data_IF_739461880063
#
_entry.id   IF_739461880063
#
_cell.length_a   1.000
_cell.length_b   1.000
_cell.length_c   1.000
_cell.angle_alpha   90.00
_cell.angle_beta   90.00
_cell.angle_gamma   90.00
#
_symmetry.space_group_name_H-M   'P 1'
#
loop_
_entity.id
_entity.type
_entity.pdbx_description
1 polymer ?
#
# COMPACT_ATOMS: atom_id res chain seq x y z
N UNK A 1 8.51 -1.53 37.31
CA UNK A 1 7.50 -2.36 36.01
C UNK A 1 6.28 -2.69 36.95
N UNK A 2 4.66 -1.42 36.34
CA UNK A 2 3.94 -1.42 37.12
C UNK A 2 3.22 -2.90 36.31
N UNK A 3 3.26 -3.33 38.01
CA UNK A 3 2.46 -4.83 37.85
C UNK A 3 0.67 -5.14 36.83
N UNK A 4 -0.09 -3.79 36.44
CA UNK A 4 -1.44 -3.97 35.82
C UNK A 4 -0.92 -4.24 34.07
N UNK A 5 0.21 -3.82 33.57
CA UNK A 5 0.45 -3.78 32.34
C UNK A 5 0.67 -5.45 32.06
N UNK A 6 1.23 -6.78 32.49
CA UNK A 6 1.19 -8.01 32.21
C UNK A 6 -0.17 -8.55 32.59
N UNK A 7 -1.01 -7.92 33.57
CA UNK A 7 -2.29 -8.20 33.86
C UNK A 7 -3.37 -8.28 32.53
N UNK A 8 -3.14 -6.65 32.12
CA UNK A 8 -3.99 -6.69 30.70
C UNK A 8 -3.62 -7.55 29.38
N UNK A 9 -2.14 -8.04 29.29
CA UNK A 9 -1.88 -9.04 28.24
C UNK A 9 -2.26 -10.17 28.29
N UNK A 10 -2.29 -10.79 29.73
CA UNK A 10 -2.69 -12.31 29.95
C UNK A 10 -4.43 -12.34 29.78
N UNK A 11 -4.87 -10.99 30.54
CA UNK A 11 -7.03 -11.23 29.86
C UNK A 11 -7.42 -11.51 28.42
N UNK A 12 -6.55 -10.36 27.68
CA UNK A 12 -6.50 -10.15 26.36
C UNK A 12 -6.99 -11.95 25.59
N UNK A 13 -5.21 -12.43 26.04
CA UNK A 13 -4.83 -13.53 25.64
C UNK A 13 -5.83 -14.92 25.60
N UNK A 14 -6.26 -14.85 26.72
CA UNK A 14 -7.69 -16.19 27.45
C UNK A 14 -8.96 -15.79 26.97
N UNK A 15 -9.53 -14.63 25.88
CA UNK A 15 -10.91 -14.27 25.45
C UNK A 15 -11.02 -14.77 23.87
N UNK A 16 -9.67 -15.01 23.44
CA UNK A 16 -9.87 -15.05 21.88
C UNK A 16 -10.09 -16.19 21.42
N UNK A 17 -11.01 -16.13 20.26
CA UNK A 17 -11.31 -17.64 19.96
C UNK A 17 -10.02 -17.72 18.84
N UNK A 18 -10.28 -19.40 19.06
CA UNK A 18 -9.08 -20.44 18.75
C UNK A 18 -9.10 -20.32 16.81
N UNK A 19 -8.20 -19.81 16.08
CA UNK A 19 -8.09 -19.72 14.43
C UNK A 19 -6.96 -19.87 13.90
N UNK A 20 -6.65 -21.24 12.91
CA UNK A 20 -5.55 -21.54 12.33
C UNK A 20 -4.54 -20.20 11.42
N UNK A 21 -3.58 -20.21 11.14
CA UNK A 21 -2.80 -18.99 11.35
C UNK A 21 -2.88 -18.68 9.78
N UNK A 22 -3.81 -19.47 8.54
CA UNK A 22 -3.92 -19.29 7.68
C UNK A 22 -5.05 -18.80 7.48
N UNK A 23 -6.23 -18.59 8.50
CA UNK A 23 -7.12 -18.35 8.92
C UNK A 23 -7.70 -16.55 9.65
N UNK A 24 -6.62 -16.34 10.43
CA UNK A 24 -5.77 -15.45 10.95
C UNK A 24 -5.66 -13.93 9.41
N UNK A 25 -5.10 -14.19 8.62
CA UNK A 25 -4.60 -13.53 7.58
C UNK A 25 -6.07 -12.89 7.48
N UNK A 26 -7.22 -13.98 7.53
CA UNK A 26 -8.61 -13.23 6.62
C UNK A 26 -9.23 -12.31 7.51
N UNK A 27 -9.00 -11.73 8.78
CA UNK A 27 -9.79 -10.98 9.98
C UNK A 27 -9.18 -9.41 9.97
N UNK A 28 -7.72 -9.36 8.92
CA UNK A 28 -6.99 -7.96 9.19
C UNK A 28 -8.10 -6.96 8.04
N UNK A 29 -8.86 -7.44 7.29
CA UNK A 29 -9.05 -6.63 6.14
C UNK A 29 -10.80 -5.81 6.69
N UNK A 30 -10.97 -6.51 7.51
CA UNK A 30 -12.74 -6.18 7.55
C UNK A 30 -13.08 -5.37 9.35
N UNK A 31 -12.09 -4.66 9.83
CA UNK A 31 -12.28 -3.38 10.73
C UNK A 31 -12.97 -2.36 10.89
N UNK A 32 -13.44 -1.73 9.48
CA UNK A 32 -13.40 -0.51 8.76
C UNK A 32 -15.33 -0.23 8.43
N UNK A 33 -15.62 -1.55 9.05
CA UNK A 33 -17.37 -1.59 8.69
C UNK A 33 -18.46 -0.51 9.96
N UNK A 34 -17.57 -0.72 11.10
CA UNK A 34 -18.73 -0.06 12.00
C UNK A 34 -18.34 1.03 12.71
N UNK A 35 -17.47 1.65 12.69
CA UNK A 35 -16.67 2.98 12.88
C UNK A 35 -17.34 4.14 12.96
N UNK A 36 -18.12 4.69 13.22
CA UNK A 36 -18.97 5.95 13.33
C UNK A 36 -17.69 7.17 13.59
N UNK A 37 -17.79 8.40 12.58
CA UNK A 37 -16.66 8.83 12.37
C UNK A 37 -16.65 10.13 13.26
N UNK A 38 -18.02 10.06 14.43
CA UNK A 38 -18.67 11.24 15.10
C UNK A 38 -17.87 11.18 16.25
N UNK A 39 -17.11 10.05 16.60
CA UNK A 39 -16.41 9.85 18.41
C UNK A 39 -14.97 10.20 18.20
N UNK A 40 -14.28 10.81 16.62
CA UNK A 40 -12.83 11.01 16.89
C UNK A 40 -12.77 12.61 17.46
N UNK A 41 -13.60 13.62 17.51
CA UNK A 41 -13.75 14.88 17.62
C UNK A 41 -13.34 15.41 19.31
N UNK A 42 -13.58 14.72 20.18
CA UNK A 42 -13.48 15.15 21.59
C UNK A 42 -12.45 15.04 22.91
N UNK A 43 -10.94 14.90 22.15
CA UNK A 43 -10.37 14.78 23.18
C UNK A 43 -8.89 14.90 22.83
N UNK A 44 -8.86 16.77 22.42
CA UNK A 44 -8.31 17.44 21.82
C UNK A 44 -8.08 19.09 23.43
N UNK A 45 -7.79 18.71 24.53
CA UNK A 45 -7.04 19.40 25.75
C UNK A 45 -6.50 18.53 26.77
N UNK A 46 -5.49 19.33 27.11
CA UNK A 46 -4.47 19.29 28.04
C UNK A 46 -3.60 18.39 28.65
N UNK A 47 -2.39 18.40 28.19
CA UNK A 47 -1.18 17.93 28.63
C UNK A 47 -1.71 16.49 29.66
N UNK A 48 -1.54 15.14 29.01
CA UNK A 48 -1.20 14.00 29.75
C UNK A 48 -0.34 13.29 29.08
N UNK A 49 0.40 12.27 29.48
CA UNK A 49 1.28 11.61 28.83
C UNK A 49 0.58 10.18 28.35
N UNK A 50 0.57 10.41 27.07
CA UNK A 50 0.15 9.40 26.01
C UNK A 50 0.46 8.18 26.23
N UNK A 51 -0.37 7.38 26.69
CA UNK A 51 0.19 5.99 26.55
C UNK A 51 -1.36 5.57 25.22
N UNK A 52 -0.33 5.34 24.46
CA UNK A 52 -1.21 5.03 23.05
C UNK A 52 -1.37 3.34 22.87
N UNK A 53 -2.51 2.72 22.75
CA UNK A 53 -2.87 1.87 23.10
C UNK A 53 -2.81 0.41 21.89
N UNK A 54 -1.91 -0.24 21.77
CA UNK A 54 -1.89 -1.27 20.76
C UNK A 54 -3.54 -2.19 20.32
N UNK A 55 -3.59 -2.16 19.29
CA UNK A 55 -4.64 -3.39 19.26
C UNK A 55 -4.12 -4.44 18.19
N UNK A 56 -3.74 -5.39 19.49
CA UNK A 56 -3.16 -6.78 19.01
C UNK A 56 -4.35 -7.68 19.15
N UNK A 57 -4.90 -7.63 18.02
CA UNK A 57 -6.05 -8.90 18.12
C UNK A 57 -4.76 -10.24 17.74
N UNK A 58 -4.96 -11.38 19.60
CA UNK A 58 -3.73 -12.24 19.89
C UNK A 58 -5.10 -13.25 19.45
N UNK A 59 -5.11 -13.80 18.30
CA UNK A 59 -5.44 -15.31 17.68
C UNK A 59 -5.09 -15.78 18.79
N UNK A 60 -5.36 -17.03 19.41
CA UNK A 60 -4.57 -18.54 20.09
C UNK A 60 -3.10 -18.43 19.79
N UNK A 61 -3.02 -18.56 18.35
CA UNK A 61 -1.53 -18.68 17.25
C UNK A 61 -1.01 -17.76 16.56
N UNK A 62 -1.51 -16.53 16.73
CA UNK A 62 -1.09 -15.48 15.45
C UNK A 62 -0.97 -13.82 16.49
N UNK A 63 -0.11 -13.14 15.84
CA UNK A 63 0.03 -12.18 16.58
C UNK A 63 -0.09 -10.94 15.16
N UNK A 64 -0.84 -10.26 15.63
CA UNK A 64 -1.32 -8.95 14.21
C UNK A 64 -0.50 -7.78 14.85
N UNK A 65 0.49 -7.35 13.52
CA UNK A 65 1.30 -6.37 14.18
C UNK A 65 0.72 -4.53 12.86
N UNK A 66 0.34 -3.77 13.25
CA UNK A 66 0.32 -2.49 12.86
C UNK A 66 0.68 -1.10 13.03
N UNK A 67 1.29 -0.41 12.52
CA UNK A 67 1.70 1.05 12.80
C UNK A 67 0.96 2.03 13.14
N UNK A 68 1.44 2.61 14.46
CA UNK A 68 2.48 3.00 15.17
C UNK A 68 2.34 3.93 16.10
N UNK A 69 2.93 3.45 17.30
CA UNK A 69 4.30 4.60 17.93
C UNK A 69 4.78 3.77 19.07
N UNK A 70 5.59 3.87 19.87
CA UNK A 70 6.51 3.40 20.45
C UNK A 70 6.58 1.52 20.16
N UNK A 71 7.71 0.82 20.07
CA UNK A 71 8.26 -0.31 20.18
C UNK A 71 9.45 -0.54 21.41
N UNK A 72 9.94 0.25 21.83
CA UNK A 72 10.78 -0.12 22.43
C UNK A 72 11.22 -0.80 23.44
N UNK A 73 10.39 -1.98 23.81
CA UNK A 73 10.24 -2.75 24.65
C UNK A 73 9.16 -4.18 24.20
N UNK A 74 9.04 -3.98 23.15
CA UNK A 74 7.87 -4.96 22.70
C UNK A 74 8.16 -6.49 22.17
N UNK A 75 9.86 -6.69 21.50
CA UNK A 75 10.57 -7.05 21.51
C UNK A 75 11.04 -7.70 23.28
N UNK A 76 11.20 -7.40 24.07
CA UNK A 76 11.65 -8.42 24.99
C UNK A 76 10.28 -8.38 26.12
N UNK A 77 9.23 -8.45 25.72
CA UNK A 77 7.84 -8.55 25.91
C UNK A 77 7.36 -9.76 25.45
N UNK A 78 8.06 -10.74 24.33
CA UNK A 78 7.41 -11.49 23.99
C UNK A 78 7.38 -12.67 24.58
N UNK A 79 6.57 -13.60 25.73
CA UNK A 79 6.58 -13.67 26.58
C UNK A 79 7.30 -15.54 26.06
N UNK A 80 8.49 -15.68 26.76
CA UNK A 80 8.91 -17.01 26.75
C UNK A 80 7.64 -18.73 26.88
N UNK A 81 6.88 -17.60 27.74
CA UNK A 81 5.64 -18.64 27.93
C UNK A 81 4.70 -18.60 26.99
N UNK A 82 4.62 -17.96 25.47
CA UNK A 82 4.09 -18.46 24.33
C UNK A 82 4.85 -19.51 23.62
N UNK A 83 6.28 -19.43 23.37
CA UNK A 83 7.45 -20.68 22.83
C UNK A 83 7.34 -21.58 23.80
N UNK A 84 6.98 -21.87 25.06
CA UNK A 84 6.97 -23.14 25.90
C UNK A 84 5.88 -23.90 25.69
N UNK A 85 4.54 -23.78 24.84
CA UNK A 85 3.63 -24.14 24.86
C UNK A 85 3.85 -24.78 23.05
N UNK A 86 4.80 -25.12 22.66
CA UNK A 86 4.68 -25.54 21.15
C UNK A 86 4.81 -27.03 21.29
N UNK A 87 5.02 -27.36 22.28
CA UNK A 87 4.66 -29.17 22.41
C UNK A 87 3.58 -29.77 21.55
N UNK A 88 2.27 -29.20 21.87
CA UNK A 88 1.14 -29.97 21.09
C UNK A 88 0.52 -29.22 19.74
N UNK A 89 0.70 -29.46 18.64
CA UNK A 89 -0.07 -29.26 17.60
C UNK A 89 -0.22 -27.78 16.70
N UNK A 90 0.59 -26.95 16.85
CA UNK A 90 0.47 -26.09 15.81
C UNK A 90 1.58 -24.55 15.48
N UNK A 91 2.40 -24.43 14.90
CA UNK A 91 3.37 -23.29 14.86
C UNK A 91 2.53 -21.95 14.82
N UNK A 92 3.37 -21.30 15.63
CA UNK A 92 3.24 -19.80 15.98
C UNK A 92 3.05 -18.87 14.77
N UNK A 93 2.24 -18.15 14.77
CA UNK A 93 2.52 -17.17 13.19
C UNK A 93 2.48 -15.24 14.08
N UNK A 94 3.24 -14.50 12.92
CA UNK A 94 2.52 -13.28 13.41
C UNK A 94 2.64 -12.47 12.10
N UNK A 95 1.66 -11.67 11.59
CA UNK A 95 1.14 -11.03 10.38
C UNK A 95 1.46 -9.61 10.75
N UNK A 96 2.39 -8.74 9.23
CA UNK A 96 2.63 -7.95 9.36
C UNK A 96 1.51 -7.04 8.33
N UNK A 97 1.36 -6.06 8.52
CA UNK A 97 1.25 -4.99 7.25
C UNK A 97 2.63 -4.61 6.87
N UNK A 98 2.80 -4.58 5.32
CA UNK A 98 3.72 -4.15 5.00
C UNK A 98 4.35 -2.41 4.53
N UNK A 99 3.34 -1.85 3.89
CA UNK A 99 3.82 -0.45 3.35
C UNK A 99 3.57 0.34 4.92
N UNK A 100 4.50 1.36 5.48
CA UNK A 100 4.08 2.18 6.90
C UNK A 100 4.09 1.45 7.62
N UNK A 101 4.45 -0.30 7.86
CA UNK A 101 4.44 -1.21 8.75
C UNK A 101 5.94 -1.44 8.98
N UNK A 102 6.28 -2.58 7.89
CA UNK A 102 7.72 -2.89 8.20
C UNK A 102 8.61 -2.43 7.31
N UNK A 103 8.21 -1.28 6.79
CA UNK A 103 8.76 -0.13 5.57
C UNK A 103 8.44 1.40 6.06
N UNK A 104 9.27 1.95 5.82
CA UNK A 104 8.35 4.03 6.26
C UNK A 104 7.84 4.29 4.74
N UNK A 105 8.24 3.83 4.20
CA UNK A 105 7.26 4.21 2.45
C UNK A 105 6.97 3.15 1.85
N UNK A 106 6.10 3.41 1.07
CA UNK A 106 5.56 2.11 0.00
C UNK A 106 6.63 2.41 -1.19
N UNK A 107 6.76 1.31 -1.39
CA UNK A 107 7.50 0.48 -2.38
C UNK A 107 7.17 0.97 -3.84
N UNK A 108 6.14 1.41 -4.15
CA UNK A 108 5.30 1.49 -4.85
C UNK A 108 5.60 3.31 -5.50
N UNK A 109 6.35 4.27 -4.28
CA UNK A 109 6.17 5.17 -4.47
C UNK A 109 7.40 5.96 -5.59
N UNK A 110 8.46 5.50 -4.93
CA UNK A 110 9.72 5.75 -5.78
C UNK A 110 10.13 5.02 -6.77
N UNK A 111 9.63 3.67 -6.99
CA UNK A 111 9.70 3.08 -8.44
C UNK A 111 8.47 3.85 -9.04
N UNK A 112 7.68 4.33 -9.29
CA UNK A 112 6.44 5.52 -9.88
C UNK A 112 7.46 6.10 -10.33
N UNK A 113 7.94 7.39 -9.27
CA UNK A 113 9.07 8.62 -9.53
C UNK A 113 10.19 8.05 -10.26
N UNK A 114 10.69 7.00 -9.94
CA UNK A 114 11.70 6.96 -10.74
C UNK A 114 12.05 6.72 -12.69
N UNK A 115 10.33 5.68 -12.81
CA UNK A 115 10.23 5.67 -13.60
C UNK A 115 9.28 6.91 -14.70
N UNK A 116 9.06 7.68 -14.40
CA UNK A 116 8.60 9.38 -14.38
C UNK A 116 9.86 9.82 -14.98
N UNK A 117 10.82 10.11 -14.03
CA UNK A 117 12.28 10.55 -13.88
C UNK A 117 13.24 9.69 -15.04
N UNK A 118 12.71 8.86 -15.50
CA UNK A 118 13.83 8.14 -16.37
C UNK A 118 13.21 7.18 -17.69
N UNK A 119 11.97 7.84 -17.65
CA UNK A 119 10.97 7.95 -19.13
C UNK A 119 11.03 5.92 -19.23
N UNK A 120 11.03 5.12 -18.11
CA UNK A 120 11.04 3.85 -18.24
C UNK A 120 9.64 3.24 -18.63
N UNK A 121 9.31 3.14 -19.73
CA UNK A 121 8.16 2.59 -20.05
C UNK A 121 8.08 1.34 -21.23
N UNK A 122 6.95 0.50 -20.95
CA UNK A 122 7.64 -0.60 -21.72
C UNK A 122 5.83 -0.78 -22.95
N UNK A 123 4.78 -0.16 -22.66
CA UNK A 123 3.78 0.41 -23.22
C UNK A 123 3.95 1.28 -24.41
N UNK A 124 3.28 1.18 -25.44
CA UNK A 124 3.06 2.29 -26.66
C UNK A 124 2.31 3.27 -26.73
N UNK A 125 1.84 4.09 -27.98
CA UNK A 125 0.81 4.96 -27.93
C UNK A 125 -0.69 4.81 -28.02
N UNK A 126 -0.67 3.06 -28.41
CA UNK A 126 -2.14 2.42 -28.69
C UNK A 126 -2.52 2.42 -27.69
N UNK A 127 -1.53 1.77 -26.17
CA UNK A 127 -1.75 1.85 -24.79
C UNK A 127 -2.07 2.73 -24.10
N UNK A 128 -2.39 4.32 -24.83
CA UNK A 128 -2.15 5.29 -23.24
C UNK A 128 -3.46 5.36 -22.86
N UNK A 129 -4.49 5.08 -23.96
CA UNK A 129 -6.26 5.10 -23.55
C UNK A 129 -6.21 4.04 -22.40
N UNK A 130 -5.35 3.04 -22.43
CA UNK A 130 -5.72 1.62 -21.38
C UNK A 130 -4.67 2.06 -19.94
N UNK A 131 -3.81 2.97 -20.24
CA UNK A 131 -2.71 2.96 -19.12
C UNK A 131 -3.30 4.30 -18.27
N UNK A 132 -3.49 5.23 -19.08
CA UNK A 132 -3.31 6.82 -18.73
C UNK A 132 -5.39 6.83 -18.19
N UNK A 133 -5.66 6.76 -19.90
CA UNK A 133 -7.52 6.62 -19.81
C UNK A 133 -8.27 5.77 -19.06
N UNK A 134 -7.39 4.54 -18.63
CA UNK A 134 -8.55 3.82 -18.05
C UNK A 134 -9.69 2.80 -18.79
N UNK A 135 -9.35 2.74 -19.96
CA UNK A 135 -10.03 2.75 -21.07
C UNK A 135 -10.98 0.97 -20.67
N UNK A 136 -9.93 0.44 -20.48
CA UNK A 136 -10.40 -1.10 -19.97
C UNK A 136 -10.98 -1.35 -18.91
N UNK A 137 -10.98 -0.66 -17.81
CA UNK A 137 -11.67 -0.78 -17.18
C UNK A 137 -13.19 -1.36 -17.11
N UNK A 138 -13.88 -1.91 -16.05
CA UNK A 138 -15.28 -2.16 -16.00
C UNK A 138 -16.29 -1.22 -15.17
N UNK A 139 -15.26 -0.12 -14.43
CA UNK A 139 -15.52 0.78 -13.59
C UNK A 139 -15.72 2.17 -14.38
N UNK A 140 -16.65 2.59 -15.35
CA UNK A 140 -16.71 3.93 -16.24
C UNK A 140 -16.74 4.77 -15.26
N UNK A 141 -17.57 4.89 -13.85
CA UNK A 141 -17.93 5.72 -13.07
C UNK A 141 -17.07 6.14 -11.93
N UNK A 142 -16.07 5.37 -11.99
CA UNK A 142 -14.57 5.87 -11.31
C UNK A 142 -13.45 6.70 -12.06
N UNK A 143 -14.20 6.22 -13.32
CA UNK A 143 -12.93 7.76 -14.37
C UNK A 143 -13.31 9.31 -13.94
N UNK A 144 -12.56 10.08 -13.82
CA UNK A 144 -12.55 11.58 -13.48
C UNK A 144 -12.86 11.83 -14.43
N UNK A 145 -13.66 12.74 -14.72
CA UNK A 145 -14.04 13.42 -16.01
C UNK A 145 -13.63 14.85 -16.23
N UNK A 146 -14.55 16.23 -15.24
CA UNK A 146 -13.93 16.93 -14.66
C UNK A 146 -14.41 17.24 -13.57
N UNK A 147 -13.79 18.10 -12.71
CA UNK A 147 -13.84 18.27 -11.04
C UNK A 147 -13.45 19.46 -10.16
N UNK A 148 -13.82 20.16 -9.41
CA UNK A 148 -13.09 21.57 -8.54
C UNK A 148 -11.60 20.92 -8.75
N UNK A 149 -10.67 20.55 -8.29
CA UNK A 149 -9.54 20.55 -7.86
C UNK A 149 -8.94 21.97 -6.75
N UNK A 150 -8.97 21.83 -5.31
CA UNK A 150 -8.90 23.00 -4.37
C UNK A 150 -7.03 22.84 -4.37
N UNK A 151 -6.81 24.16 -5.00
CA UNK A 151 -4.99 24.27 -4.91
C UNK A 151 -4.84 25.17 -3.62
N UNK A 152 -5.88 26.39 -3.16
CA UNK A 152 -5.09 26.67 -1.69
C UNK A 152 -7.26 27.22 -1.44
N UNK A 153 -6.58 27.39 -0.18
CA UNK A 153 -7.85 27.64 0.86
C UNK A 153 -9.09 28.48 0.04
N UNK A 154 -10.25 27.96 0.14
CA UNK A 154 -10.98 28.75 -0.46
C UNK A 154 -11.18 28.59 -2.05
N UNK A 155 -10.14 28.53 -3.13
CA UNK A 155 -10.17 28.67 -4.38
C UNK A 155 -9.49 27.26 -4.91
N UNK A 156 -10.82 27.29 -5.79
CA UNK A 156 -10.85 26.15 -6.53
C UNK A 156 -10.44 25.94 -8.43
N UNK A 157 -10.10 25.19 -8.88
CA UNK A 157 -9.80 25.54 -10.19
C UNK A 157 -10.46 24.35 -10.94
N UNK A 158 -11.21 24.13 -12.30
CA UNK A 158 -11.85 23.17 -12.78
C UNK A 158 -10.42 22.66 -13.81
N UNK A 159 -10.68 21.10 -13.10
CA UNK A 159 -9.80 20.26 -14.36
C UNK A 159 -10.48 19.26 -14.84
N UNK A 160 -10.15 19.01 -16.32
CA UNK A 160 -10.27 18.56 -17.23
C UNK A 160 -9.82 17.11 -17.14
N UNK A 161 -9.87 15.99 -17.07
CA UNK A 161 -8.87 14.81 -16.61
C UNK A 161 -8.89 14.05 -17.77
N UNK A 162 -10.04 14.45 -18.76
CA UNK A 162 -9.80 13.79 -19.59
C UNK A 162 -8.95 14.54 -21.15
N UNK A 163 -9.38 15.69 -21.23
CA UNK A 163 -7.69 16.73 -21.51
C UNK A 163 -6.30 16.83 -21.16
N UNK A 164 -6.19 16.39 -20.22
CA UNK A 164 -4.61 15.78 -19.79
C UNK A 164 -4.18 14.64 -19.86
N UNK A 165 -5.14 13.27 -20.52
CA UNK A 165 -5.16 12.21 -21.00
C UNK A 165 -4.71 12.19 -22.66
N UNK A 166 -5.63 13.51 -23.25
CA UNK A 166 -5.28 14.04 -24.83
C UNK A 166 -4.14 14.26 -24.91
N UNK A 167 -3.53 15.35 -23.47
CA UNK A 167 -2.04 15.33 -23.57
C UNK A 167 -0.83 14.98 -23.51
N UNK A 168 -1.28 13.68 -22.65
CA UNK A 168 -0.18 12.73 -22.66
C UNK A 168 0.08 11.74 -24.21
N UNK A 169 -1.42 11.77 -24.58
CA UNK A 169 -1.51 10.82 -25.45
C UNK A 169 -0.89 11.30 -26.44
N UNK A 170 -1.13 12.86 -26.95
CA UNK A 170 -0.36 13.87 -28.00
C UNK A 170 1.12 13.51 -27.80
N UNK A 171 2.03 13.08 -26.74
CA UNK A 171 3.28 13.16 -26.74
C UNK A 171 3.65 11.77 -27.25
N UNK A 172 2.91 10.71 -26.74
CA UNK A 172 3.47 9.54 -27.26
C UNK A 172 3.29 9.37 -28.15
N UNK A 173 2.22 10.07 -29.02
CA UNK A 173 2.49 9.98 -30.85
C UNK A 173 3.49 10.18 -31.39
N UNK A 174 3.74 11.31 -30.69
CA UNK A 174 5.46 11.98 -31.24
C UNK A 174 6.71 11.23 -31.43
N UNK A 175 6.24 9.61 -30.93
CA UNK A 175 7.44 8.67 -30.56
C UNK A 175 8.86 8.42 -30.64
N UNK A 176 9.13 9.96 -29.40
CA UNK A 176 10.13 10.26 -29.13
C UNK A 176 10.91 10.34 -27.69
N UNK A 177 11.78 9.57 -27.58
CA UNK A 177 12.19 9.02 -26.00
C UNK A 177 12.44 10.54 -25.40
N UNK A 178 12.96 11.33 -26.11
CA UNK A 178 13.32 13.06 -25.42
C UNK A 178 12.46 13.42 -25.18
N UNK A 179 11.09 13.54 -25.99
CA UNK A 179 10.16 13.94 -25.54
C UNK A 179 9.66 13.81 -24.00
N UNK A 180 9.81 12.37 -24.48
CA UNK A 180 9.10 11.32 -22.64
C UNK A 180 10.18 11.86 -21.62
N UNK A 181 11.57 12.31 -22.03
CA UNK A 181 12.00 12.73 -21.17
C UNK A 181 12.09 14.18 -20.59
N UNK A 182 11.25 14.61 -21.20
CA UNK A 182 10.95 16.13 -20.88
C UNK A 182 10.21 16.38 -20.08
N UNK A 183 10.26 17.50 -19.15
CA UNK A 183 9.96 18.50 -18.02
C UNK A 183 8.62 18.24 -18.41
N UNK A 184 7.80 18.94 -19.38
CA UNK A 184 6.78 18.62 -19.87
C UNK A 184 5.97 17.27 -19.58
N UNK A 185 6.27 16.46 -19.90
CA UNK A 185 5.64 15.08 -19.80
C UNK A 185 5.53 14.44 -18.53
N UNK A 186 7.01 14.86 -17.79
CA UNK A 186 6.91 14.32 -16.20
C UNK A 186 6.00 14.72 -15.47
N UNK A 187 5.65 16.30 -15.70
CA UNK A 187 4.42 16.84 -14.88
C UNK A 187 3.11 16.65 -15.32
N UNK A 188 2.59 16.15 -16.53
CA UNK A 188 1.70 15.54 -16.93
C UNK A 188 1.26 14.41 -16.47
N UNK A 189 2.74 13.44 -16.37
CA UNK A 189 1.98 12.44 -15.25
C UNK A 189 2.29 12.38 -13.93
N UNK A 190 2.80 13.52 -13.69
CA UNK A 190 2.26 13.43 -12.09
C UNK A 190 1.28 14.24 -11.47
N UNK A 191 1.05 15.20 -12.40
CA UNK A 191 -0.52 15.91 -12.60
C UNK A 191 -1.58 14.20 -12.84
N UNK A 192 -1.22 13.86 -13.83
CA UNK A 192 -2.54 12.50 -13.84
C UNK A 192 -2.39 11.63 -12.52
N UNK A 193 -1.64 11.23 -12.10
CA UNK A 193 -1.51 10.34 -10.61
C UNK A 193 -2.19 11.23 -9.73
N UNK A 194 -1.85 12.43 -9.25
CA UNK A 194 -2.49 13.28 -8.37
C UNK A 194 -3.93 13.10 -8.26
N UNK A 195 -3.93 13.75 -9.81
CA UNK A 195 -5.64 14.23 -10.04
C UNK A 195 -6.61 12.58 -10.09
N UNK A 196 -6.66 11.97 -10.84
CA UNK A 196 -6.33 10.17 -10.79
C UNK A 196 -7.11 9.99 -9.24
N UNK A 197 -6.01 9.92 -8.34
CA UNK A 197 -6.34 9.83 -6.85
C UNK A 197 -7.17 10.38 -6.64
N UNK A 198 -7.35 11.92 -6.35
CA UNK A 198 -8.34 12.69 -5.70
C UNK A 198 -9.78 12.74 -6.62
N UNK A 199 -9.94 12.35 -7.95
CA UNK A 199 -10.94 11.98 -8.31
C UNK A 199 -11.59 10.44 -7.57
N UNK A 200 -10.92 10.11 -7.10
CA UNK A 200 -11.81 8.62 -6.69
C UNK A 200 -11.62 8.52 -5.74
N UNK A 201 -10.56 9.04 -4.67
CA UNK A 201 -10.78 8.87 -3.01
C UNK A 201 -11.85 8.66 -2.55
N UNK A 202 -12.62 9.51 -2.52
CA UNK A 202 -14.03 9.62 -1.91
C UNK A 202 -15.18 8.50 -2.13
N UNK A 203 -14.98 7.54 -3.40
CA UNK A 203 -15.64 6.38 -3.72
C UNK A 203 -15.27 5.72 -3.40
N UNK A 204 -16.20 4.87 -2.57
CA UNK A 204 -15.41 3.35 -2.23
C UNK A 204 -15.49 2.16 -3.13
N UNK A 205 -16.85 2.39 -4.48
CA UNK A 205 -16.58 1.42 -5.46
C UNK A 205 -15.29 1.79 -6.09
N UNK A 206 -14.67 2.55 -6.19
CA UNK A 206 -13.57 3.09 -6.75
C UNK A 206 -12.53 2.79 -6.32
N UNK A 207 -12.21 2.23 -5.31
CA UNK A 207 -11.13 1.52 -4.26
C UNK A 207 -9.97 1.04 -4.92
N UNK A 208 -10.97 -0.31 -5.57
CA UNK A 208 -9.69 -0.56 -6.47
C UNK A 208 -8.55 -0.41 -7.39
N UNK A 209 -9.63 0.32 -8.10
CA UNK A 209 -8.86 1.00 -9.18
C UNK A 209 -7.81 2.09 -8.68
N UNK A 210 -8.53 2.82 -7.63
CA UNK A 210 -7.50 4.01 -7.03
C UNK A 210 -5.92 3.42 -6.74
N UNK A 211 -6.05 1.90 -6.41
CA UNK A 211 -4.75 1.16 -6.24
C UNK A 211 -4.14 0.89 -7.03
N UNK A 212 -4.74 0.86 -8.05
CA UNK A 212 -4.12 0.43 -9.73
C UNK A 212 -3.31 1.62 -9.81
N UNK A 213 -3.23 3.18 -10.05
CA UNK A 213 -2.69 4.27 -10.56
C UNK A 213 -1.27 4.07 -10.34
N UNK A 214 -0.63 3.51 -9.65
CA UNK A 214 1.10 3.40 -9.08
C UNK A 214 0.99 2.47 -10.07
N UNK A 215 0.98 1.47 -10.34
CA UNK A 215 1.37 -0.01 -10.87
C UNK A 215 0.85 0.06 -12.84
N UNK A 216 0.20 1.33 -13.48
CA UNK A 216 -0.20 0.93 -14.92
C UNK A 216 0.97 1.45 -15.48
N UNK A 217 2.16 2.21 -14.85
CA UNK A 217 3.18 2.34 -15.71
C UNK A 217 4.10 1.42 -16.00
N UNK A 218 3.92 -0.01 -15.01
CA UNK A 218 4.17 -1.45 -15.31
C UNK A 218 3.64 -2.25 -16.31
N UNK A 219 2.29 -1.49 -17.34
CA UNK A 219 2.07 -2.47 -18.41
C UNK A 219 3.00 -2.36 -19.26
N UNK A 220 3.22 -4.07 -20.13
CA UNK A 220 3.72 -4.53 -21.25
C UNK A 220 5.25 -4.53 -20.30
N UNK A 221 5.65 -4.84 -19.20
CA UNK A 221 7.22 -4.60 -18.64
C UNK A 221 7.82 -6.04 -18.31
N UNK A 222 8.68 -7.09 -18.55
CA UNK A 222 8.84 -8.25 -18.45
C UNK A 222 9.18 -8.70 -16.86
N UNK A 223 9.17 -9.57 -16.22
CA UNK A 223 9.63 -10.11 -15.30
C UNK A 223 11.06 -9.54 -14.91
N UNK A 224 11.83 -9.46 -15.79
CA UNK A 224 13.04 -9.00 -15.80
C UNK A 224 13.44 -7.47 -15.70
N UNK A 225 12.86 -6.83 -16.66
CA UNK A 225 12.57 -5.80 -16.42
C UNK A 225 12.02 -4.91 -15.08
N UNK A 226 11.04 -5.16 -14.62
CA UNK A 226 10.86 -5.05 -12.92
C UNK A 226 11.28 -5.25 -12.11
N UNK A 227 12.60 -6.19 -12.32
CA UNK A 227 13.62 -6.38 -11.73
C UNK A 227 14.49 -5.64 -11.22
N UNK A 228 15.10 -5.64 -12.68
CA UNK A 228 16.01 -3.95 -12.71
C UNK A 228 15.44 -3.00 -12.54
N UNK A 229 14.27 -2.56 -12.76
CA UNK A 229 13.45 -1.47 -11.93
C UNK A 229 13.80 -1.29 -10.47
N UNK A 230 12.99 -2.70 -9.77
CA UNK A 230 13.64 -2.57 -8.14
C UNK A 230 15.03 -2.42 -8.12
N UNK A 231 15.96 -3.36 -8.49
CA UNK A 231 17.48 -3.23 -7.95
C UNK A 231 17.88 -1.54 -8.58
N UNK A 232 17.61 -1.06 -9.95
CA UNK A 232 17.98 0.37 -9.78
C UNK A 232 17.84 1.26 -8.59
N UNK A 233 16.70 1.09 -8.03
CA UNK A 233 16.38 1.84 -6.22
C UNK A 233 17.45 1.54 -5.21
N UNK A 234 18.05 0.67 -5.38
CA UNK A 234 19.45 0.31 -4.67
C UNK A 234 20.48 0.91 -4.65
N UNK A 235 20.92 1.86 -5.81
CA UNK A 235 21.60 2.59 -6.29
C UNK A 235 21.31 3.32 -5.11
N UNK A 236 22.92 4.23 -4.59
CA UNK A 236 22.75 5.07 -4.05
C UNK A 236 21.91 6.48 -4.43
N UNK A 237 20.89 7.47 -3.99
CA UNK A 237 19.80 7.95 -3.97
C UNK A 237 20.15 8.87 -5.00
N UNK A 238 19.96 8.83 -6.48
CA UNK A 238 19.99 10.09 -7.42
C UNK A 238 19.88 11.64 -6.75
N UNK A 239 19.61 11.76 -5.84
CA UNK A 239 18.93 12.91 -5.27
C UNK A 239 18.65 12.89 -3.24
N UNK A 240 19.26 14.41 -3.00
CA UNK A 240 18.60 13.92 -1.37
C UNK A 240 17.30 14.44 -1.07
N UNK A 241 16.39 15.04 -1.74
CA UNK A 241 14.72 15.30 -1.68
C UNK A 241 14.18 13.66 -1.88
N UNK A 242 13.26 13.96 -0.98
CA UNK A 242 12.33 13.07 -0.88
C UNK A 242 11.55 12.83 -1.64
N UNK A 243 11.17 14.02 -2.72
CA UNK A 243 10.01 14.26 -3.73
C UNK A 243 10.38 14.69 -4.95
N UNK A 244 9.80 14.53 -6.41
CA UNK A 244 10.21 15.29 -7.22
C UNK A 244 9.35 16.34 -7.18
N UNK A 245 9.28 17.35 -7.55
CA UNK A 245 8.03 18.64 -7.63
C UNK A 245 7.99 19.10 -8.86
N UNK A 246 7.02 19.07 -9.44
CA UNK A 246 6.42 19.88 -10.73
C UNK A 246 4.59 20.78 -10.24
N UNK A 247 5.61 21.34 -11.19
CA UNK A 247 3.74 22.60 -11.59
C UNK A 247 3.32 22.53 -13.06
N UNK A 248 1.95 22.48 -13.02
CA UNK A 248 1.08 22.05 -14.31
C UNK A 248 0.33 23.52 -13.45
N UNK A 249 0.03 23.61 -15.39
CA UNK A 249 -1.01 25.54 -15.65
C UNK A 249 -2.26 24.92 -15.82
N UNK A 250 -3.24 25.79 -15.43
CA UNK A 250 -4.52 25.04 -15.99
C UNK A 250 -5.14 27.07 -15.85
N UNK A 251 -5.11 27.28 -17.26
CA UNK A 251 -5.38 28.78 -17.31
C UNK A 251 -4.18 29.65 -16.50
N UNK A 252 -4.62 30.35 -16.37
CA UNK A 252 -3.83 31.61 -15.00
C UNK A 252 -3.47 30.80 -14.07
N UNK A 253 -3.88 29.43 -13.75
CA UNK A 253 -3.81 29.02 -12.57
C UNK A 253 -2.16 28.11 -12.56
N UNK A 254 -1.60 27.97 -11.20
CA UNK A 254 -0.52 26.61 -11.03
C UNK A 254 -0.97 25.64 -10.07
N UNK A 255 -0.74 24.63 -10.35
CA UNK A 255 -1.04 23.66 -9.53
C UNK A 255 0.61 23.35 -8.86
N UNK A 256 0.85 22.57 -8.00
CA UNK A 256 1.83 22.02 -7.66
C UNK A 256 1.87 20.59 -7.48
N UNK A 257 2.31 20.05 -8.07
CA UNK A 257 1.90 18.11 -7.78
C UNK A 257 3.61 17.84 -7.15
N UNK A 258 3.69 17.22 -6.02
CA UNK A 258 4.84 16.16 -6.38
C UNK A 258 4.66 14.62 -6.03
N UNK A 259 5.67 13.81 -6.44
CA UNK A 259 5.99 12.55 -6.37
C UNK A 259 7.27 12.09 -5.74
N UNK A 260 6.87 11.07 -4.73
CA UNK A 260 7.68 11.03 -3.77
C UNK A 260 8.59 9.85 -4.65
N UNK A 261 9.56 10.03 -4.18
CA UNK A 261 11.18 9.46 -5.00
C UNK A 261 12.03 8.48 -3.64
N UNK A 262 11.30 9.23 -2.28
CA UNK A 262 12.47 8.43 -1.31
C UNK A 262 12.17 7.06 -1.11
N UNK A 263 13.47 6.10 -1.01
CA UNK A 263 13.56 5.02 -1.11
C UNK A 263 12.70 4.42 0.44
N UNK A 264 12.63 2.96 0.03
CA UNK A 264 11.75 2.43 1.11
C UNK A 264 12.65 1.85 1.74
N UNK A 265 12.60 2.24 3.56
CA UNK A 265 13.56 1.56 4.08
C UNK A 265 12.52 1.04 5.55
N UNK A 266 13.26 -0.44 5.57
CA UNK A 266 12.79 -1.01 6.71
C UNK A 266 13.08 -0.71 8.18
N UNK A 267 11.94 -0.41 9.02
CA UNK A 267 12.10 -0.40 10.35
C UNK A 267 12.96 -0.73 11.40
N UNK A 268 14.62 -0.42 11.82
CA UNK A 268 15.06 -1.36 12.59
C UNK A 268 14.45 -2.46 14.16
N UNK A 269 13.92 -1.32 14.16
CA UNK A 269 12.91 -2.19 15.19
C UNK A 269 11.75 -3.44 14.85
N UNK A 270 11.51 -2.82 13.47
CA UNK A 270 10.95 -4.20 13.08
C UNK A 270 11.64 -5.28 12.46
N UNK A 271 12.84 -5.07 11.79
CA UNK A 271 13.77 -6.04 11.36
C UNK A 271 14.25 -7.25 12.85
N UNK A 272 14.44 -6.28 13.97
CA UNK A 272 14.85 -7.18 15.17
C UNK A 272 13.12 -7.47 15.73
N UNK A 273 12.00 -7.27 15.83
CA UNK A 273 11.12 -8.06 16.15
C UNK A 273 10.66 -9.17 15.39
N UNK A 274 10.75 -9.13 13.96
CA UNK A 274 10.63 -10.00 12.83
C UNK A 274 11.91 -11.46 13.12
N UNK A 275 13.45 -10.96 13.23
CA UNK A 275 13.92 -11.62 13.67
C UNK A 275 14.31 -12.60 15.03
N UNK A 276 13.74 -11.52 16.19
CA UNK A 276 13.16 -12.53 17.39
C UNK A 276 12.11 -13.41 17.41
N UNK A 277 10.73 -12.93 16.74
CA UNK A 277 9.86 -14.09 16.55
C UNK A 277 10.64 -15.40 15.47
N UNK A 278 11.38 -15.06 14.37
CA UNK A 278 12.40 -16.67 13.97
C UNK A 278 12.77 -17.06 14.83
N UNK A 279 13.64 -16.71 15.90
CA UNK A 279 14.62 -17.06 16.71
C UNK A 279 13.61 -17.95 17.91
N UNK A 280 12.67 -17.74 17.81
CA UNK A 280 11.22 -18.52 18.75
C UNK A 280 10.16 -19.23 18.25
N UNK A 281 10.59 -19.52 16.61
CA UNK A 281 9.83 -20.71 15.75
C UNK A 281 8.78 -19.88 15.71
N UNK A 282 8.53 -18.86 15.53
CA UNK A 282 7.06 -18.22 14.76
C UNK A 282 7.56 -17.75 13.83
N UNK A 283 6.47 -18.17 13.01
CA UNK A 283 6.62 -17.57 11.42
C UNK A 283 5.71 -16.81 10.97
N UNK A 284 7.01 -15.37 10.53
CA UNK A 284 6.50 -14.32 10.11
C UNK A 284 5.78 -14.43 8.64
N UNK A 285 4.70 -13.61 8.86
CA UNK A 285 3.78 -12.66 7.34
C UNK A 285 3.92 -11.66 6.87
N UNK A 286 4.19 -11.28 5.52
CA UNK A 286 3.81 -9.60 5.28
C UNK A 286 2.75 -10.06 4.51
N UNK A 287 1.42 -9.02 5.05
CA UNK A 287 0.58 -8.98 4.21
C UNK A 287 0.24 -7.32 3.65
N UNK A 288 -0.07 -6.85 2.22
CA UNK A 288 0.39 -5.75 1.63
C UNK A 288 -1.00 -5.72 0.49
N UNK A 289 -1.44 -4.58 0.45
CA UNK A 289 -2.29 -3.67 -1.11
C UNK A 289 -1.09 -3.75 -1.81
N UNK A 290 -0.33 -3.55 -2.48
CA UNK A 290 1.03 -3.32 -2.79
C UNK A 290 1.34 -4.86 -4.04
N UNK A 291 1.16 -4.27 -4.79
CA UNK A 291 1.45 -5.50 -6.15
C UNK A 291 2.24 -6.16 -6.10
N UNK A 292 2.13 -7.92 -6.15
CA UNK A 292 3.26 -8.65 -6.12
C UNK A 292 4.94 -7.91 -6.91
N UNK A 293 4.66 -7.75 -7.50
CA UNK A 293 6.14 -7.68 -8.30
C UNK A 293 6.99 -6.81 -7.04
N UNK A 294 6.28 -5.33 -6.51
CA UNK A 294 7.01 -4.71 -5.78
C UNK A 294 7.54 -5.72 -4.42
N UNK A 295 6.71 -6.37 -3.93
CA UNK A 295 6.97 -6.75 -2.23
C UNK A 295 7.45 -8.24 -2.78
N UNK A 296 7.35 -8.88 -4.05
CA UNK A 296 8.60 -9.98 -4.30
C UNK A 296 9.64 -9.85 -3.96
N UNK A 297 10.41 -8.50 -4.38
CA UNK A 297 11.75 -7.82 -4.28
C UNK A 297 11.86 -7.53 -3.59
N UNK A 298 11.10 -7.31 -2.58
CA UNK A 298 11.40 -6.64 -1.30
C UNK A 298 11.70 -7.49 0.30
N UNK A 299 11.93 -8.63 0.43
CA UNK A 299 12.66 -9.38 1.54
C UNK A 299 13.94 -9.27 1.13
N UNK A 300 14.48 -9.29 -0.35
CA UNK A 300 15.78 -9.36 -0.74
C UNK A 300 16.76 -7.76 -0.57
N UNK A 301 16.26 -6.95 -1.11
CA UNK A 301 16.31 -5.40 -0.77
C UNK A 301 16.52 -4.81 0.61
N UNK A 302 15.10 -4.99 1.38
CA UNK A 302 15.45 -4.67 2.90
C UNK A 302 15.83 -5.68 3.92
N UNK A 303 16.68 -6.56 3.32
CA UNK A 303 17.02 -7.49 4.29
C UNK A 303 16.19 -8.12 5.37
N UNK A 304 14.93 -8.39 4.81
CA UNK A 304 13.91 -8.99 6.15
C UNK A 304 14.27 -9.95 6.51
N UNK A 305 15.47 -10.12 6.76
CA UNK A 305 15.87 -11.88 7.39
C UNK A 305 14.86 -12.16 8.53
N UNK A 306 13.57 -13.10 8.08
CA UNK A 306 12.85 -13.38 9.10
C UNK A 306 11.35 -13.76 8.12
N UNK A 307 11.19 -13.19 7.19
CA UNK A 307 10.08 -13.55 6.48
C UNK A 307 10.16 -14.21 5.09
N UNK A 308 9.78 -15.57 4.72
CA UNK A 308 10.47 -16.42 3.76
C UNK A 308 9.59 -15.67 2.53
N UNK A 309 9.78 -15.64 1.46
CA UNK A 309 9.21 -15.29 0.27
C UNK A 309 7.82 -15.06 -0.11
N UNK A 310 7.27 -16.82 0.13
CA UNK A 310 6.54 -16.93 -0.16
C UNK A 310 5.79 -16.77 1.12
N UNK A 311 5.84 -15.85 2.49
CA UNK A 311 4.98 -15.59 3.28
C UNK A 311 4.56 -14.21 3.27
N UNK A 312 4.97 -13.92 1.87
CA UNK A 312 4.47 -12.21 1.63
C UNK A 312 3.16 -12.54 0.46
N UNK A 313 2.26 -11.47 1.02
CA UNK A 313 1.00 -11.85 0.28
C UNK A 313 0.83 -10.37 0.25
N UNK A 314 -0.16 -10.31 -1.33
CA UNK A 314 0.15 -9.01 -2.18
C UNK A 314 -1.63 -9.17 -2.39
N UNK A 315 -2.14 -7.39 -2.85
CA UNK A 315 -3.13 -7.57 -3.22
C UNK A 315 -3.26 -8.21 -5.08
N UNK A 316 -3.92 -8.90 -5.49
CA UNK A 316 -4.48 -9.09 -6.30
C UNK A 316 -5.98 -8.89 -6.71
N UNK A 317 -6.30 -8.89 -8.23
CA UNK A 317 -7.53 -8.81 -9.12
C UNK A 317 -8.19 -10.26 -8.66
N UNK A 318 -9.14 -11.30 -9.35
CA UNK A 318 -9.82 -12.34 -9.20
C UNK A 318 -9.56 -12.93 -10.65
N UNK A 319 -8.50 -13.66 -10.57
CA UNK A 319 -8.39 -14.16 -12.25
C UNK A 319 -6.85 -14.52 -12.13
N UNK A 320 -6.67 -15.84 -12.93
CA UNK A 320 -5.38 -16.19 -13.01
C UNK A 320 -4.43 -14.95 -14.02
N UNK A 321 -5.28 -14.24 -15.20
CA UNK A 321 -4.94 -13.52 -15.96
C UNK A 321 -4.15 -12.11 -15.44
N UNK A 322 -2.43 -12.18 -15.30
CA UNK A 322 -1.67 -10.88 -14.80
C UNK A 322 -2.78 -10.04 -15.17
N UNK A 323 -2.85 -9.77 -16.70
CA UNK A 323 -3.38 -8.42 -16.98
C UNK A 323 -4.44 -7.71 -16.20
N UNK A 324 -5.36 -8.67 -15.94
CA UNK A 324 -6.15 -7.78 -14.68
C UNK A 324 -5.73 -7.32 -14.00
N UNK A 325 -4.83 -7.56 -13.18
CA UNK A 325 -3.95 -6.89 -12.19
C UNK A 325 -4.05 -5.22 -12.18
N UNK A 326 -3.36 -5.14 -13.27
CA UNK A 326 -3.46 -3.83 -13.74
C UNK A 326 -4.18 -2.74 -14.10
N UNK A 327 -5.41 -3.68 -14.73
CA UNK A 327 -6.46 -2.47 -15.23
C UNK A 327 -7.44 -2.49 -14.45
N UNK A 328 -7.52 -3.03 -13.51
CA UNK A 328 -9.28 -2.89 -12.54
C UNK A 328 -10.26 -3.97 -13.05
N UNK A 329 -9.75 -5.18 -13.10
CA UNK A 329 -10.99 -6.03 -13.33
C UNK A 329 -12.07 -6.23 -12.55
N UNK A 330 -13.04 -7.43 -12.84
CA UNK A 330 -13.95 -7.22 -12.00
C UNK A 330 -13.71 -7.53 -10.37
N UNK A 331 -14.32 -6.72 -9.65
CA UNK A 331 -13.91 -7.02 -8.15
C UNK A 331 -15.35 -7.91 -8.13
N UNK A 332 -14.86 -9.07 -7.39
CA UNK A 332 -15.97 -9.74 -7.39
C UNK A 332 -16.32 -9.52 -5.38
N UNK A 333 -17.44 -9.82 -4.71
CA UNK A 333 -17.28 -9.11 -3.59
C UNK A 333 -17.37 -10.66 -3.04
N UNK A 334 -16.99 -11.80 -3.46
CA UNK A 334 -16.38 -13.16 -2.97
C UNK A 334 -14.87 -12.79 -2.65
N UNK A 335 -14.26 -11.70 -2.80
CA UNK A 335 -12.93 -11.65 -1.78
C UNK A 335 -13.25 -11.45 -0.45
N UNK A 336 -14.25 -10.68 0.19
CA UNK A 336 -14.49 -11.07 1.28
C UNK A 336 -15.08 -12.29 1.80
N UNK A 337 -15.78 -12.98 0.89
CA UNK A 337 -16.32 -14.09 1.31
C UNK A 337 -15.66 -15.67 1.11
N UNK A 338 -14.30 -15.25 0.20
CA UNK A 338 -13.85 -16.94 0.02
C UNK A 338 -12.33 -16.67 1.58
N UNK A 339 -12.28 -15.37 1.89
CA UNK A 339 -12.04 -14.93 3.15
C UNK A 339 -12.26 -16.20 4.43
N UNK A 340 -13.69 -16.88 4.20
CA UNK A 340 -14.71 -17.22 5.35
C UNK A 340 -15.50 -16.44 5.80
N UNK A 341 -16.30 -15.77 4.76
CA UNK A 341 -17.99 -15.51 4.82
C UNK A 341 -18.50 -16.76 4.49
N UNK A 342 -18.75 -17.55 5.33
CA UNK A 342 -19.94 -18.43 4.86
C UNK A 342 -21.05 -18.33 6.30
N UNK A 343 -22.38 -17.85 5.13
CA UNK A 343 -23.29 -17.61 5.93
C UNK A 343 -23.69 -17.03 7.22
N UNK A 344 -24.52 -15.81 7.20
CA UNK A 344 -25.05 -15.49 7.86
C UNK A 344 -26.47 -15.18 6.98
N UNK A 345 -27.65 -15.96 6.93
CA UNK A 345 -28.93 -15.65 6.31
C UNK A 345 -29.61 -14.41 6.53
N UNK A 346 -30.06 -13.52 5.17
CA UNK A 346 -30.83 -12.63 5.03
C UNK A 346 -31.57 -12.85 6.18
N UNK A 347 -31.89 -11.77 6.97
CA UNK A 347 -33.22 -11.12 7.80
C UNK A 347 -33.06 -9.75 8.15
#
# INVERSE_FOLDING_TARGET
MHPQANIAIKSVLNSVPRVPCTSAIDYVYNPWRDRDASQTGYLRSKAQLYIFTYNIMLSKRCVLVYHTFFFYRFYELVPSELVSQQKNDGSYCAVFDFDGTIVDVSTKCPIFGYQIEHALYNFKQEDVAKVYGFKETSRSECIPKVFDYKYEEGKTVAVNFTKLVEEIEKIFRMNDVNVLKSTKFKTLSAAWKTLAYIGMKDKKECKYLMTTIGYRLLYGKSKEDLMDLVNALQEPPLQESDKYEYTYTIGDHKLDFSVRSKISNAYEEQLKLIRAFKERGVTSYAVTATHKFYVGAAPKYLNLDGIDAKNVYDSRPFGEDESEDLFGGKLNSHMLQRIGFANFDEG
#
